data_IF_608816278510
#
_entry.id   IF_608816278510
#
_cell.length_a   1.000
_cell.length_b   1.000
_cell.length_c   1.000
_cell.angle_alpha   90.00
_cell.angle_beta   90.00
_cell.angle_gamma   90.00
#
_symmetry.space_group_name_H-M   'P 1'
#
loop_
_entity.id
_entity.type
_entity.pdbx_description
1 polymer ?
#
# COMPACT_ATOMS: atom_id res chain seq x y z
N UNK A 1 -0.36 62.02 11.77
CA UNK A 1 -0.41 61.05 11.62
C UNK A 1 -0.63 60.03 12.69
N UNK A 2 -1.50 59.00 13.10
CA UNK A 2 -1.11 57.41 13.39
C UNK A 2 -2.49 56.51 12.89
N UNK A 3 -2.31 55.93 12.06
CA UNK A 3 -3.47 55.12 11.63
C UNK A 3 -3.64 54.08 12.51
N UNK A 4 -4.57 53.44 13.52
CA UNK A 4 -4.95 52.44 14.73
C UNK A 4 -5.64 51.68 13.40
N UNK A 5 -4.47 50.46 13.22
CA UNK A 5 -5.03 49.07 12.69
C UNK A 5 -5.85 48.38 13.21
N UNK A 6 -7.15 48.35 13.22
CA UNK A 6 -8.38 47.65 13.62
C UNK A 6 -8.46 45.73 12.97
N UNK A 7 -7.59 45.02 13.68
CA UNK A 7 -7.01 43.61 13.41
C UNK A 7 -8.41 42.83 13.41
N UNK A 8 -8.77 42.64 11.91
CA UNK A 8 -9.99 41.51 11.65
C UNK A 8 -9.51 39.82 12.12
N UNK A 9 -10.18 39.90 13.48
CA UNK A 9 -9.99 38.43 13.60
C UNK A 9 -10.97 37.07 12.64
N UNK A 10 -10.24 37.00 11.48
CA UNK A 10 -10.92 36.15 11.04
C UNK A 10 -10.85 34.53 12.08
N UNK A 11 -11.84 33.93 13.12
CA UNK A 11 -11.51 33.13 13.38
C UNK A 11 -12.00 31.97 12.40
N UNK A 12 -10.92 31.36 11.60
CA UNK A 12 -10.96 29.85 10.90
C UNK A 12 -11.42 28.85 11.58
N UNK A 13 -12.70 28.73 11.88
CA UNK A 13 -13.00 27.48 12.83
C UNK A 13 -12.89 26.23 12.16
N UNK A 14 -11.39 25.50 12.47
CA UNK A 14 -11.31 24.03 11.34
C UNK A 14 -12.11 23.73 12.25
N UNK A 15 -12.56 22.69 10.68
CA UNK A 15 -13.53 21.82 10.17
C UNK A 15 -12.50 20.29 11.04
N UNK A 16 -12.49 20.31 12.33
CA UNK A 16 -11.62 18.98 12.52
C UNK A 16 -13.06 17.88 12.12
N UNK A 17 -12.38 17.53 10.99
CA UNK A 17 -12.45 16.18 10.21
C UNK A 17 -12.04 15.41 11.24
N UNK A 18 -12.91 14.15 11.69
CA UNK A 18 -12.95 13.70 13.02
C UNK A 18 -11.71 12.10 12.73
N UNK A 19 -10.31 13.00 13.23
CA UNK A 19 -9.27 11.72 13.26
C UNK A 19 -9.99 10.81 14.43
N UNK A 20 -9.25 9.52 14.59
CA UNK A 20 -9.58 8.57 15.49
C UNK A 20 -9.13 9.05 16.42
N UNK A 21 -10.38 8.70 17.61
CA UNK A 21 -10.09 9.40 19.07
C UNK A 21 -8.89 7.86 20.30
N UNK A 22 -9.08 6.96 19.71
CA UNK A 22 -8.86 5.76 20.36
C UNK A 22 -7.62 4.70 19.52
N UNK A 23 -6.90 4.22 19.91
CA UNK A 23 -5.92 3.33 18.96
C UNK A 23 -7.00 2.27 18.16
N UNK A 24 -8.03 1.68 18.97
CA UNK A 24 -9.20 0.74 18.25
C UNK A 24 -9.53 1.21 17.15
N UNK A 25 -10.18 2.79 17.21
CA UNK A 25 -10.67 3.02 15.99
C UNK A 25 -9.89 3.23 15.22
N UNK A 26 -8.56 3.60 15.24
CA UNK A 26 -7.43 3.87 14.05
C UNK A 26 -7.35 2.59 13.48
N UNK A 27 -7.19 1.18 14.54
CA UNK A 27 -6.91 0.14 14.00
C UNK A 27 -7.74 -0.47 12.58
N UNK A 28 -9.06 -0.10 12.90
CA UNK A 28 -10.31 -0.54 12.23
C UNK A 28 -9.91 -0.03 11.30
N UNK A 29 -9.85 1.10 11.18
CA UNK A 29 -9.99 2.28 9.55
C UNK A 29 -8.83 1.57 8.85
N UNK A 30 -7.94 1.92 9.71
CA UNK A 30 -6.49 1.43 8.75
C UNK A 30 -6.70 0.12 8.07
N UNK A 31 -7.40 -0.98 8.70
CA UNK A 31 -7.62 -2.44 8.50
C UNK A 31 -8.77 -2.46 7.56
N UNK A 32 -9.80 -1.19 7.27
CA UNK A 32 -10.41 -1.22 6.81
C UNK A 32 -9.58 -1.00 5.13
N UNK A 33 -8.59 0.08 5.35
CA UNK A 33 -8.32 0.88 3.99
C UNK A 33 -7.45 -0.70 3.30
N UNK A 34 -6.56 -1.36 4.20
CA UNK A 34 -5.89 -2.59 3.64
C UNK A 34 -7.09 -3.24 3.53
N UNK A 35 -7.77 -4.02 3.74
CA UNK A 35 -9.10 -4.90 2.70
C UNK A 35 -9.51 -4.34 1.29
N UNK A 36 -9.63 -2.95 1.41
CA UNK A 36 -10.17 -2.61 0.43
C UNK A 36 -8.78 -2.14 -1.12
N UNK A 37 -7.67 -1.94 -0.50
CA UNK A 37 -6.76 -2.01 -1.08
C UNK A 37 -6.11 -3.92 -1.82
N UNK A 38 -6.47 -4.77 -1.14
CA UNK A 38 -6.42 -5.87 -0.99
C UNK A 38 -7.30 -6.46 -2.22
N UNK A 39 -8.41 -5.75 -1.89
CA UNK A 39 -9.96 -5.84 -3.07
C UNK A 39 -9.26 -5.55 -4.51
N UNK A 40 -8.86 -3.84 -4.51
CA UNK A 40 -8.25 -3.40 -5.78
C UNK A 40 -7.32 -4.11 -5.93
N UNK A 41 -6.45 -4.77 -5.67
CA UNK A 41 -4.92 -5.29 -6.29
C UNK A 41 -5.69 -6.53 -6.65
N UNK A 42 -6.73 -7.46 -6.33
CA UNK A 42 -6.93 -8.41 -6.95
C UNK A 42 -7.62 -8.61 -7.99
N UNK A 43 -8.82 -7.06 -7.86
CA UNK A 43 -10.05 -7.15 -9.16
C UNK A 43 -8.39 -6.55 -10.27
N UNK A 44 -7.45 -5.75 -10.37
CA UNK A 44 -6.25 -5.39 -10.92
C UNK A 44 -5.94 -6.42 -11.76
N UNK A 45 -5.60 -7.40 -10.99
CA UNK A 45 -5.14 -8.84 -11.76
C UNK A 45 -5.80 -9.31 -12.62
N UNK A 46 -7.08 -9.39 -11.85
CA UNK A 46 -8.50 -9.91 -12.91
C UNK A 46 -8.44 -9.52 -14.35
N UNK A 47 -8.73 -7.57 -14.41
CA UNK A 47 -8.64 -6.97 -15.19
C UNK A 47 -7.69 -7.53 -16.27
N UNK A 48 -5.84 -7.60 -15.78
CA UNK A 48 -4.53 -7.94 -16.47
C UNK A 48 -4.78 -9.11 -17.05
N UNK A 49 -5.56 -10.09 -16.93
CA UNK A 49 -5.91 -11.32 -16.80
C UNK A 49 -6.85 -11.13 -18.17
N UNK A 50 -7.74 -10.69 -18.12
CA UNK A 50 -8.84 -10.37 -19.19
C UNK A 50 -8.33 -9.49 -20.33
N UNK A 51 -7.24 -8.00 -19.99
CA UNK A 51 -6.89 -7.86 -21.03
C UNK A 51 -6.09 -8.63 -21.85
N UNK A 52 -5.11 -9.48 -20.92
CA UNK A 52 -4.16 -10.59 -21.39
C UNK A 52 -4.97 -11.68 -22.78
N UNK A 53 -5.89 -12.00 -21.91
CA UNK A 53 -6.79 -13.14 -22.93
C UNK A 53 -7.40 -12.49 -24.27
N UNK A 54 -7.76 -11.22 -23.68
CA UNK A 54 -8.01 -10.41 -25.37
C UNK A 54 -7.16 -10.44 -26.14
N UNK A 55 -5.78 -9.59 -25.47
CA UNK A 55 -4.75 -9.32 -26.87
C UNK A 55 -4.45 -10.75 -27.24
N UNK A 56 -4.22 -11.58 -26.71
CA UNK A 56 -3.99 -12.92 -27.17
C UNK A 56 -4.74 -13.79 -28.31
N UNK A 57 -6.28 -13.32 -28.13
CA UNK A 57 -7.23 -13.72 -28.97
C UNK A 57 -7.79 -13.15 -29.86
N UNK A 58 -7.47 -11.53 -30.04
CA UNK A 58 -7.58 -10.53 -31.10
C UNK A 58 -7.27 -10.81 -32.58
N UNK A 59 -7.65 -10.29 -33.34
CA UNK A 59 -7.46 -10.23 -34.84
C UNK A 59 -5.75 -9.04 -35.03
N UNK A 60 -5.25 -9.55 -35.80
CA UNK A 60 -3.76 -8.82 -35.85
C UNK A 60 -4.11 -7.50 -36.63
N UNK A 61 -4.95 -7.30 -36.80
CA UNK A 61 -5.60 -5.23 -36.88
C UNK A 61 -6.35 -4.75 -36.19
N UNK A 62 -6.79 -5.38 -35.16
CA UNK A 62 -7.60 -5.16 -33.69
C UNK A 62 -6.28 -3.89 -33.14
N UNK A 63 -6.59 -2.95 -32.39
CA UNK A 63 -5.91 -2.63 -31.53
C UNK A 63 -5.55 -3.34 -29.68
N UNK A 64 -4.60 -3.60 -29.21
CA UNK A 64 -4.42 -3.91 -28.46
C UNK A 64 -4.57 -2.51 -26.94
N UNK A 65 -5.02 -3.33 -26.31
CA UNK A 65 -5.59 -2.86 -24.90
C UNK A 65 -3.85 -2.84 -23.66
N UNK A 66 -3.65 -1.69 -23.76
CA UNK A 66 -2.00 -1.49 -22.93
C UNK A 66 -2.79 -1.35 -21.93
N UNK A 67 -2.67 -1.72 -20.06
CA UNK A 67 -2.85 -1.51 -18.76
C UNK A 67 -2.19 -0.10 -18.69
N UNK A 68 -2.48 0.68 -17.62
CA UNK A 68 -1.51 1.74 -16.96
C UNK A 68 -0.25 0.79 -16.01
N UNK A 69 0.46 2.06 -15.47
CA UNK A 69 1.69 1.09 -14.41
C UNK A 69 0.41 1.49 -13.30
N UNK A 70 -0.43 2.13 -12.98
CA UNK A 70 -1.19 2.76 -11.58
C UNK A 70 -2.12 1.32 -11.50
N UNK A 71 -1.76 0.96 -10.40
CA UNK A 71 -2.99 0.46 -9.52
C UNK A 71 -4.56 1.03 -9.23
N UNK A 72 -4.81 2.19 -10.10
CA UNK A 72 -5.96 3.05 -9.69
C UNK A 72 -6.91 2.52 -10.53
N UNK A 73 -6.73 1.39 -11.42
CA UNK A 73 -7.91 0.81 -12.67
C UNK A 73 -7.35 1.64 -13.74
N UNK A 74 -8.45 1.44 -14.60
CA UNK A 74 -8.06 1.88 -15.81
C UNK A 74 -8.00 3.39 -16.19
N UNK A 75 -7.84 4.37 -16.87
CA UNK A 75 -7.62 5.81 -16.92
C UNK A 75 -9.30 5.79 -18.24
N UNK A 76 -9.05 6.98 -18.30
CA UNK A 76 -10.44 7.32 -19.29
C UNK A 76 -9.90 7.04 -20.60
N UNK A 77 -8.98 7.18 -21.35
CA UNK A 77 -8.80 6.86 -22.75
C UNK A 77 -8.77 5.55 -22.81
N UNK A 78 -8.19 4.53 -21.88
CA UNK A 78 -8.40 3.21 -22.09
C UNK A 78 -10.36 2.41 -21.75
N UNK A 79 -10.82 2.90 -21.11
CA UNK A 79 -12.20 2.88 -20.77
C UNK A 79 -12.66 3.40 -21.98
N UNK A 80 -12.53 4.32 -22.46
CA UNK A 80 -13.24 4.69 -23.88
C UNK A 80 -12.88 4.06 -25.28
N UNK A 81 -11.71 3.47 -25.16
CA UNK A 81 -11.06 2.53 -26.15
C UNK A 81 -11.65 1.28 -26.35
N UNK A 82 -11.88 0.70 -25.33
CA UNK A 82 -12.58 -0.39 -24.77
C UNK A 82 -14.10 -0.58 -25.13
N UNK A 83 -14.83 1.03 -24.80
CA UNK A 83 -16.10 1.38 -24.85
C UNK A 83 -16.48 1.10 -26.30
N UNK A 84 -15.29 1.61 -27.34
CA UNK A 84 -15.57 1.84 -28.67
C UNK A 84 -15.37 0.60 -29.40
N UNK A 85 -14.93 -0.09 -28.76
CA UNK A 85 -14.82 -1.59 -29.10
C UNK A 85 -15.82 -2.53 -28.68
N UNK A 86 -16.11 -2.59 -27.91
CA UNK A 86 -17.59 -2.82 -27.72
C UNK A 86 -18.71 -2.82 -28.48
N UNK A 87 -18.83 -1.72 -29.06
CA UNK A 87 -19.71 -0.76 -29.82
C UNK A 87 -19.56 -1.66 -30.96
N UNK A 88 -18.34 -1.95 -32.08
CA UNK A 88 -18.26 -2.40 -32.86
C UNK A 88 -18.21 -4.25 -33.15
N UNK A 89 -17.82 -4.75 -31.92
CA UNK A 89 -17.54 -6.24 -31.57
C UNK A 89 -19.14 -6.66 -32.06
N UNK A 90 -19.01 -7.71 -32.68
CA UNK A 90 -20.27 -8.98 -32.98
C UNK A 90 -20.04 -10.20 -32.49
N UNK A 91 -18.56 -10.60 -31.88
CA UNK A 91 -18.28 -12.02 -31.37
C UNK A 91 -19.15 -11.74 -29.72
N UNK A 92 -20.23 -12.43 -29.36
CA UNK A 92 -20.89 -11.95 -27.85
C UNK A 92 -19.63 -12.63 -26.86
N UNK A 93 -18.22 -13.57 -26.96
CA UNK A 93 -18.04 -14.09 -26.33
C UNK A 93 -16.75 -12.85 -25.90
N UNK A 94 -16.42 -11.93 -27.13
CA UNK A 94 -15.62 -10.82 -26.79
C UNK A 94 -15.96 -9.85 -26.35
N UNK A 95 -17.61 -9.38 -26.96
CA UNK A 95 -17.60 -8.79 -26.00
C UNK A 95 -18.67 -8.84 -24.59
N UNK A 96 -18.67 -10.26 -24.23
CA UNK A 96 -18.41 -10.15 -22.70
C UNK A 96 -17.43 -10.55 -21.89
N UNK A 97 -16.42 -10.13 -22.41
CA UNK A 97 -14.77 -10.24 -21.75
C UNK A 97 -14.44 -8.21 -21.52
N UNK A 98 -14.92 -7.77 -22.65
CA UNK A 98 -14.85 -6.56 -22.34
C UNK A 98 -15.55 -5.39 -21.93
N UNK A 99 -16.93 -6.36 -21.50
CA UNK A 99 -17.84 -5.99 -20.98
C UNK A 99 -17.14 -5.92 -19.25
N UNK A 100 -16.67 -7.16 -18.75
CA UNK A 100 -16.42 -7.41 -17.51
C UNK A 100 -15.40 -6.65 -17.26
N UNK A 101 -14.04 -6.07 -18.28
CA UNK A 101 -13.09 -5.42 -17.68
C UNK A 101 -13.61 -3.80 -17.26
N UNK A 102 -14.58 -3.60 -18.07
CA UNK A 102 -15.07 -2.69 -17.78
C UNK A 102 -15.88 -2.33 -16.11
N UNK A 103 -17.14 -3.37 -16.19
CA UNK A 103 -17.72 -3.45 -14.76
C UNK A 103 -16.54 -3.65 -13.61
N UNK A 104 -15.57 -4.96 -13.76
CA UNK A 104 -14.59 -4.87 -12.41
C UNK A 104 -14.01 -3.05 -12.55
N UNK A 105 -13.72 -2.34 -13.80
CA UNK A 105 -12.78 -1.36 -13.67
C UNK A 105 -13.92 -0.08 -12.76
N UNK A 106 -15.31 0.00 -12.92
CA UNK A 106 -16.56 0.62 -11.94
C UNK A 106 -16.31 0.31 -10.80
N UNK A 107 -16.36 -1.51 -10.25
CA UNK A 107 -16.60 -1.34 -8.82
C UNK A 107 -14.62 -0.89 -8.28
N UNK A 108 -13.56 -1.20 -8.90
CA UNK A 108 -12.37 -0.25 -8.35
C UNK A 108 -12.36 1.01 -8.28
N UNK A 109 -13.17 1.92 -9.14
CA UNK A 109 -13.70 3.30 -8.95
C UNK A 109 -14.86 3.11 -7.81
N UNK A 110 -15.32 2.38 -7.44
CA UNK A 110 -16.25 2.96 -6.11
C UNK A 110 -15.51 2.67 -4.76
N UNK A 111 -14.63 1.43 -5.14
CA UNK A 111 -13.40 1.19 -4.32
C UNK A 111 -12.54 2.12 -3.52
N UNK A 112 -12.16 3.21 -5.01
CA UNK A 112 -11.23 4.12 -4.40
C UNK A 112 -12.21 5.16 -3.78
N UNK A 113 -13.24 5.53 -4.05
CA UNK A 113 -14.15 6.77 -3.89
C UNK A 113 -14.49 6.30 -2.00
N UNK A 114 -14.65 5.02 -1.65
CA UNK A 114 -14.70 4.72 -0.36
C UNK A 114 -13.39 4.54 0.38
N UNK A 115 -12.49 4.47 -0.54
CA UNK A 115 -10.82 4.85 0.32
C UNK A 115 -10.61 6.13 0.70
N UNK A 116 -10.83 6.77 -0.34
CA UNK A 116 -10.82 8.24 0.05
C UNK A 116 -11.29 9.27 0.87
N UNK A 117 -12.76 8.48 1.42
CA UNK A 117 -13.35 9.26 2.60
C UNK A 117 -12.81 8.58 3.78
N UNK A 118 -12.25 7.13 3.78
CA UNK A 118 -11.65 6.78 5.01
C UNK A 118 -10.24 7.10 5.23
N UNK A 119 -9.55 7.06 4.14
CA UNK A 119 -8.11 7.89 4.40
C UNK A 119 -8.45 9.57 4.88
N UNK A 120 -9.22 10.50 4.43
CA UNK A 120 -9.46 11.72 5.11
C UNK A 120 -9.85 11.58 6.43
N UNK A 121 -10.30 10.52 7.18
CA UNK A 121 -10.54 9.86 8.30
C UNK A 121 -9.35 10.08 9.39
N UNK A 122 -8.25 9.34 8.66
CA UNK A 122 -6.74 9.30 8.93
C UNK A 122 -6.06 9.73 8.67
N UNK A 123 -4.95 10.05 10.22
CA UNK A 123 -3.68 10.70 9.58
C UNK A 123 -2.56 10.51 8.43
N UNK A 124 -2.27 11.59 7.52
CA UNK A 124 -1.54 10.97 6.31
C UNK A 124 -0.79 10.19 6.85
N UNK A 125 -0.81 9.18 5.72
CA UNK A 125 0.40 7.94 5.96
C UNK A 125 2.26 8.75 5.70
N UNK A 126 3.18 7.82 5.95
CA UNK A 126 4.24 8.08 5.38
C UNK A 126 4.33 7.26 4.32
N UNK A 127 4.71 7.70 3.42
CA UNK A 127 5.04 6.85 2.05
C UNK A 127 6.75 6.28 2.54
N UNK A 128 6.98 5.22 2.72
CA UNK A 128 8.75 4.62 2.73
C UNK A 128 9.69 4.55 1.57
N UNK A 129 10.39 5.38 1.89
CA UNK A 129 11.47 5.73 1.25
C UNK A 129 13.21 4.55 0.87
N UNK A 130 14.11 5.01 -0.18
CA UNK A 130 14.86 3.89 0.27
C UNK A 130 15.90 4.47 1.49
N UNK A 131 16.11 3.43 2.36
CA UNK A 131 16.97 3.66 3.85
C UNK A 131 15.99 3.80 4.88
N UNK A 132 14.58 4.22 4.49
CA UNK A 132 13.50 4.01 5.71
C UNK A 132 13.50 2.82 6.56
N UNK A 133 13.50 2.49 8.01
CA UNK A 133 13.51 1.23 8.90
C UNK A 133 11.91 1.86 9.46
N UNK A 134 11.38 0.87 9.78
CA UNK A 134 9.69 1.29 10.43
C UNK A 134 10.55 2.06 12.04
N UNK A 135 11.35 1.42 12.74
CA UNK A 135 11.45 2.33 13.61
C UNK A 135 11.78 3.50 13.54
N UNK A 136 12.85 4.00 12.64
CA UNK A 136 13.08 5.26 12.39
C UNK A 136 11.81 6.16 12.23
N UNK A 137 10.84 5.84 11.06
CA UNK A 137 9.77 6.26 10.97
C UNK A 137 9.07 6.60 12.58
N UNK A 138 8.62 5.57 12.85
CA UNK A 138 7.62 5.94 14.52
C UNK A 138 8.97 6.34 15.92
N UNK A 139 9.89 6.14 15.39
CA UNK A 139 11.10 7.18 16.13
C UNK A 139 10.56 9.09 15.99
N UNK A 140 11.12 9.06 14.44
CA UNK A 140 10.99 10.50 13.73
C UNK A 140 9.45 11.33 14.01
N UNK A 141 8.67 10.54 14.33
CA UNK A 141 7.02 10.58 14.45
C UNK A 141 7.06 11.33 15.90
N UNK A 142 6.99 10.19 17.03
CA UNK A 142 7.14 9.90 18.17
C UNK A 142 7.81 11.52 18.72
N UNK A 143 9.02 11.80 18.59
CA UNK A 143 10.08 12.72 18.74
C UNK A 143 9.96 13.67 18.25
N UNK A 144 9.62 14.43 16.66
CA UNK A 144 10.13 15.27 16.11
C UNK A 144 8.33 15.92 15.81
N UNK A 145 7.18 15.01 15.55
CA UNK A 145 5.67 15.58 15.56
C UNK A 145 5.39 16.02 17.02
N UNK A 146 5.12 14.34 17.76
CA UNK A 146 4.73 14.64 19.28
C UNK A 146 5.15 14.94 20.25
N UNK A 147 6.51 15.35 20.07
CA UNK A 147 7.39 15.77 21.71
C UNK A 147 7.67 15.21 22.20
N UNK A 148 7.20 13.70 21.92
CA UNK A 148 7.49 12.66 23.09
C UNK A 148 9.06 12.27 23.65
N UNK A 149 9.84 12.37 25.08
CA UNK A 149 11.35 12.03 25.00
C UNK A 149 11.25 10.54 24.39
N UNK A 150 12.65 10.93 24.12
CA UNK A 150 13.78 10.14 23.40
C UNK A 150 13.32 8.41 24.30
N UNK A 151 13.48 8.19 25.32
CA UNK A 151 13.18 7.35 26.33
C UNK A 151 12.17 6.92 26.05
N UNK A 152 11.49 7.29 26.39
CA UNK A 152 10.09 6.82 26.77
C UNK A 152 9.46 6.64 24.85
N UNK A 153 10.10 7.41 23.57
CA UNK A 153 10.03 6.88 22.60
C UNK A 153 10.11 5.63 22.21
N UNK A 154 11.48 5.51 22.54
CA UNK A 154 12.20 4.03 22.44
C UNK A 154 11.28 2.75 23.20
N UNK A 155 10.86 3.43 24.34
CA UNK A 155 9.83 2.18 25.19
C UNK A 155 8.77 2.07 24.47
N UNK A 156 8.27 3.08 23.85
CA UNK A 156 6.91 2.37 23.03
C UNK A 156 7.13 2.21 21.40
N UNK A 157 8.39 1.97 21.08
CA UNK A 157 8.43 1.49 20.00
C UNK A 157 8.55 0.44 19.64
N UNK A 158 9.48 -0.65 21.26
CA UNK A 158 9.89 -1.80 21.71
C UNK A 158 8.38 -3.13 22.61
N UNK A 159 7.62 -1.96 22.12
CA UNK A 159 6.35 -2.79 22.61
C UNK A 159 5.61 -3.08 21.84
N UNK A 160 6.03 -2.19 20.07
CA UNK A 160 4.80 -2.72 19.25
C UNK A 160 5.30 -3.02 18.15
N UNK A 161 4.39 -3.84 17.38
CA UNK A 161 4.89 -4.68 16.54
C UNK A 161 5.20 -4.09 15.30
N UNK A 162 6.54 -3.85 15.07
CA UNK A 162 7.18 -3.23 14.06
C UNK A 162 7.78 -4.24 12.64
N UNK A 163 6.95 -4.03 11.68
CA UNK A 163 7.77 -5.11 10.56
C UNK A 163 9.41 -4.79 9.99
N UNK A 164 9.76 -5.48 10.22
CA UNK A 164 11.13 -6.03 9.81
C UNK A 164 11.83 -5.21 8.39
N UNK A 165 11.20 -5.32 7.51
CA UNK A 165 11.60 -5.12 5.86
C UNK A 165 10.26 -4.38 5.59
N UNK A 166 10.74 -2.55 5.20
CA UNK A 166 10.04 -1.81 4.24
C UNK A 166 9.85 -1.71 3.00
N UNK A 167 9.60 -2.31 1.86
CA UNK A 167 9.71 -1.83 0.71
C UNK A 167 9.58 -0.14 0.19
N UNK A 168 10.59 0.50 -0.59
CA UNK A 168 9.77 1.74 -1.22
C UNK A 168 8.43 1.86 -2.00
N UNK A 169 7.72 2.64 -1.38
CA UNK A 169 6.51 3.11 -2.07
C UNK A 169 5.58 2.18 -0.90
N UNK A 170 5.35 1.27 -0.11
CA UNK A 170 4.99 0.79 1.12
C UNK A 170 4.21 2.02 2.29
N UNK A 171 3.08 2.44 2.64
CA UNK A 171 2.36 3.49 3.64
C UNK A 171 2.65 2.96 5.24
N UNK A 172 3.42 3.48 5.95
CA UNK A 172 3.26 3.43 7.22
C UNK A 172 2.68 4.52 7.63
N UNK A 173 1.22 3.44 8.57
CA UNK A 173 0.35 4.89 9.37
C UNK A 173 0.60 4.82 10.77
N UNK A 174 0.86 5.94 11.20
CA UNK A 174 1.26 6.23 12.80
C UNK A 174 0.28 6.77 13.66
N UNK A 175 0.15 6.09 14.58
CA UNK A 175 -0.73 6.96 15.93
C UNK A 175 -0.59 7.06 16.85
N UNK A 176 -0.55 8.25 17.59
CA UNK A 176 -0.07 8.65 19.32
C UNK A 176 -1.20 9.15 19.47
N UNK A 177 -1.69 8.63 20.72
CA UNK A 177 -2.45 9.68 21.82
C UNK A 177 -2.26 9.01 23.05
N UNK A 178 -2.48 9.72 24.27
CA UNK A 178 -2.82 9.45 25.65
C UNK A 178 -1.84 7.93 26.00
N UNK A 179 -0.70 8.53 25.46
CA UNK A 179 0.29 7.24 25.78
C UNK A 179 0.62 6.07 25.16
N UNK A 180 -0.50 6.13 23.98
CA UNK A 180 -0.34 4.91 23.65
C UNK A 180 0.04 4.96 22.01
N UNK A 181 1.03 4.10 21.31
CA UNK A 181 2.02 4.27 19.93
C UNK A 181 1.23 3.50 19.30
N UNK A 182 0.50 3.22 17.94
CA UNK A 182 -0.09 2.40 17.12
C UNK A 182 1.17 2.08 15.88
N UNK A 183 1.28 1.44 15.16
CA UNK A 183 1.62 1.72 13.83
C UNK A 183 1.06 0.44 12.83
N UNK A 184 0.76 1.06 11.73
CA UNK A 184 0.30 0.05 10.27
C UNK A 184 0.73 0.14 9.05
N UNK A 185 1.33 -0.96 8.35
CA UNK A 185 2.25 -0.96 7.28
C UNK A 185 0.98 -1.25 6.45
N UNK A 186 0.64 -0.88 4.81
CA UNK A 186 0.53 -1.08 3.98
C UNK A 186 1.07 -1.18 2.45
N UNK A 187 0.70 -1.72 1.78
CA UNK A 187 0.99 -1.70 0.02
C UNK A 187 1.00 -0.37 -0.60
N UNK A 188 0.93 0.82 -0.11
CA UNK A 188 0.65 1.72 -1.15
C UNK A 188 0.47 1.60 -2.20
N UNK A 189 1.71 2.01 -3.10
CA UNK A 189 1.71 1.77 -4.99
C UNK A 189 2.29 0.77 -5.03
N UNK A 190 3.16 0.15 -4.47
CA UNK A 190 3.64 -0.91 -4.87
C UNK A 190 2.82 -2.21 -5.53
N UNK A 191 3.34 -3.38 -6.05
CA UNK A 191 2.45 -4.34 -6.39
C UNK A 191 2.62 -5.09 -5.83
N UNK A 192 3.44 -5.34 -4.42
CA UNK A 192 3.62 -6.38 -3.65
C UNK A 192 2.80 -6.24 -1.99
N UNK A 193 1.92 -7.03 -1.39
CA UNK A 193 1.63 -6.60 0.03
C UNK A 193 2.90 -6.64 0.70
N UNK A 194 2.81 -5.94 2.15
CA UNK A 194 3.71 -6.30 2.75
C UNK A 194 3.72 -7.53 3.96
N UNK A 195 2.92 -8.46 3.31
CA UNK A 195 3.17 -9.56 3.77
C UNK A 195 3.48 -10.91 2.75
N UNK A 196 2.97 -10.87 1.70
CA UNK A 196 3.90 -11.22 0.74
C UNK A 196 5.55 -11.07 0.59
N UNK A 197 6.04 -9.78 0.60
CA UNK A 197 6.96 -9.62 0.86
C UNK A 197 8.12 -9.94 1.98
N UNK A 198 7.81 -10.02 3.19
CA UNK A 198 7.94 -10.05 4.13
C UNK A 198 8.00 -11.85 4.32
N UNK A 199 7.28 -12.73 3.36
CA UNK A 199 7.73 -13.88 2.87
C UNK A 199 9.09 -14.26 2.17
N UNK A 200 9.08 -13.44 1.26
CA UNK A 200 10.40 -13.61 0.29
C UNK A 200 11.03 -13.14 0.93
N UNK A 201 11.28 -12.14 2.06
CA UNK A 201 12.85 -11.94 2.55
C UNK A 201 12.97 -13.09 3.13
N UNK A 202 11.94 -13.26 3.75
CA UNK A 202 12.36 -14.69 5.16
C UNK A 202 12.98 -15.98 4.17
N UNK A 203 12.09 -16.40 3.29
CA UNK A 203 12.39 -17.20 2.40
C UNK A 203 14.05 -17.60 2.17
N UNK A 204 14.13 -15.73 1.32
CA UNK A 204 15.42 -15.95 0.90
C UNK A 204 16.74 -16.10 2.25
N UNK A 205 16.43 -15.54 2.54
CA UNK A 205 17.10 -15.22 4.11
C UNK A 205 17.32 -17.29 4.80
N UNK A 206 16.64 -17.43 4.63
CA UNK A 206 16.70 -18.91 5.26
C UNK A 206 17.39 -19.73 4.07
N UNK A 207 17.48 -19.21 2.78
CA UNK A 207 18.28 -20.08 1.29
C UNK A 207 19.40 -19.80 1.65
N UNK A 208 19.50 -18.79 1.63
CA UNK A 208 21.30 -17.79 1.85
C UNK A 208 21.89 -18.65 3.02
N UNK A 209 20.83 -18.65 3.89
CA UNK A 209 22.02 -19.64 5.59
C UNK A 209 22.03 -20.82 5.28
N UNK A 210 21.37 -21.74 4.31
CA UNK A 210 21.46 -22.84 4.00
C UNK A 210 22.42 -23.38 3.10
N UNK A 211 22.74 -21.99 2.46
CA UNK A 211 23.84 -22.11 1.31
C UNK A 211 25.18 -22.02 2.24
N UNK A 212 25.37 -21.05 2.90
CA UNK A 212 26.09 -20.35 3.85
C UNK A 212 26.21 -22.33 4.71
N UNK A 213 25.40 -22.72 5.53
CA UNK A 213 26.17 -23.60 6.28
C UNK A 213 26.25 -25.28 5.49
N UNK A 214 25.91 -24.98 3.82
CA UNK A 214 26.56 -26.15 3.15
C UNK A 214 28.50 -25.67 2.65
N UNK A 215 28.28 -24.58 2.55
CA UNK A 215 29.46 -24.14 2.36
C UNK A 215 30.55 -24.39 3.72
N UNK A 216 30.13 -23.69 4.43
CA UNK A 216 31.02 -24.42 5.99
C UNK A 216 30.98 -26.08 6.59
N UNK A 217 30.49 -26.76 5.83
CA UNK A 217 30.34 -28.35 6.08
C UNK A 217 31.18 -28.80 4.98
N UNK A 218 31.28 -28.11 3.92
CA UNK A 218 32.12 -28.78 2.73
C UNK A 218 33.50 -28.21 3.01
N UNK A 219 33.62 -27.01 3.49
CA UNK A 219 35.11 -26.58 4.33
C UNK A 219 35.74 -27.19 5.64
N UNK A 220 35.20 -27.92 6.28
CA UNK A 220 35.48 -28.60 7.46
C UNK A 220 35.54 -30.45 7.08
N UNK A 221 36.72 -30.68 6.98
CA UNK A 221 36.74 -32.02 6.86
C UNK A 221 36.47 -33.10 8.21
N UNK A 222 35.37 -33.85 8.45
CA UNK A 222 35.39 -35.03 9.55
C UNK A 222 36.42 -34.95 10.28
N UNK A 223 36.55 -34.16 11.27
CA UNK A 223 37.50 -34.69 12.35
C UNK A 223 37.88 -36.17 12.63
N UNK A 224 38.84 -36.94 12.01
CA UNK A 224 39.06 -38.33 12.54
C UNK A 224 38.68 -38.74 13.77
N UNK A 225 37.79 -39.72 13.62
CA UNK A 225 37.54 -40.00 15.23
C UNK A 225 38.69 -41.03 15.60
N UNK A 226 39.19 -40.22 17.10
CA UNK A 226 40.32 -40.74 17.98
C UNK A 226 40.19 -42.26 18.35
N UNK A 227 41.07 -43.18 17.64
CA UNK A 227 41.04 -44.58 18.22
C UNK A 227 41.60 -44.75 20.08
#
# INVERSE_FOLDING_TARGET
>A
MLKNLILSAFVLSLISCGKPSNIEEFQRLVQKVSKKNEEIGSINMEIAEAVRKYNESRKADEQPIVLPDSMMGLNKEQLKLIQDMISKEQDISTKGMLTQIIDKNKTIEKLNADLEDMKAKLPRPVVVKAGDTHHKIGYDFLTKEKGVDPKRANELLEQSFLADDLLPGFNVWVYYNDDVFGTFVNQGNVRISPNQFSRIIRKKQMDDAREAGRQEATEKPAEPAAK
#
